data_IF_122534371616
#
_entry.id   IF_122534371616
#
_cell.length_a   1.000
_cell.length_b   1.000
_cell.length_c   1.000
_cell.angle_alpha   90.00
_cell.angle_beta   90.00
_cell.angle_gamma   90.00
#
_symmetry.space_group_name_H-M   'P 1'
#
loop_
_entity.id
_entity.type
_entity.pdbx_description
1 polymer ?
#
# COMPACT_ATOMS: atom_id res chain seq x y z
N UNK A 1 -20.10 18.51 19.48
CA UNK A 1 -18.98 18.13 19.67
C UNK A 1 -17.42 18.13 18.69
N UNK A 2 -16.15 18.63 19.03
CA UNK A 2 -15.46 18.44 18.05
C UNK A 2 -15.01 17.30 17.81
N UNK A 3 -14.33 17.07 16.84
CA UNK A 3 -13.57 15.43 16.25
C UNK A 3 -12.37 16.21 16.18
N UNK A 4 -11.36 15.31 16.86
CA UNK A 4 -9.98 16.10 16.69
C UNK A 4 -9.37 14.78 15.38
N UNK A 5 -8.61 15.20 14.39
CA UNK A 5 -8.14 14.21 13.34
C UNK A 5 -9.50 14.05 12.18
N UNK A 6 -10.72 14.49 12.20
CA UNK A 6 -11.70 14.26 11.26
C UNK A 6 -12.09 15.43 10.71
N UNK A 7 -12.62 15.87 8.83
CA UNK A 7 -13.33 17.08 8.58
C UNK A 7 -14.41 17.36 9.58
N UNK A 8 -14.92 18.19 9.70
CA UNK A 8 -16.04 18.95 9.88
C UNK A 8 -15.98 20.30 9.45
N UNK A 9 -17.78 20.89 9.27
CA UNK A 9 -17.84 21.87 9.37
C UNK A 9 -18.29 22.70 10.31
N UNK A 10 -18.06 23.84 10.81
CA UNK A 10 -17.78 24.98 11.77
C UNK A 10 -18.15 26.15 11.34
N UNK A 11 -18.70 27.36 12.18
CA UNK A 11 -18.77 28.44 11.67
C UNK A 11 -17.67 29.78 12.15
N UNK A 12 -17.47 30.65 11.36
CA UNK A 12 -16.51 31.63 11.81
C UNK A 12 -17.21 32.66 12.85
N UNK A 13 -16.85 32.77 13.66
CA UNK A 13 -17.30 32.98 15.15
C UNK A 13 -16.73 35.20 15.03
N UNK A 14 -15.45 34.88 14.80
CA UNK A 14 -15.11 36.52 14.58
C UNK A 14 -13.14 36.07 14.20
N UNK A 15 -12.88 37.14 13.45
CA UNK A 15 -11.31 37.43 12.71
C UNK A 15 -10.67 38.07 13.96
N UNK A 16 -9.13 37.89 13.89
CA UNK A 16 -8.60 38.41 14.85
C UNK A 16 -6.88 38.65 13.99
N UNK A 17 -6.28 39.37 14.61
CA UNK A 17 -4.35 39.05 13.90
C UNK A 17 -3.83 38.18 13.53
N UNK A 18 -4.04 37.06 14.27
CA UNK A 18 -3.87 35.56 13.76
C UNK A 18 -4.35 34.69 12.93
N UNK A 19 -5.99 34.96 13.05
CA UNK A 19 -6.34 33.95 12.23
C UNK A 19 -7.58 34.52 12.67
N UNK A 20 -8.94 33.29 12.01
CA UNK A 20 -10.32 33.59 12.03
C UNK A 20 -10.22 32.43 13.64
N UNK A 21 -11.40 32.61 14.15
CA UNK A 21 -12.07 31.98 15.18
C UNK A 21 -13.23 30.96 14.85
N UNK A 22 -12.97 29.85 14.92
CA UNK A 22 -14.25 28.78 14.28
C UNK A 22 -14.68 28.41 15.60
N UNK A 23 -16.34 28.82 15.85
CA UNK A 23 -17.06 28.39 16.73
C UNK A 23 -17.08 26.51 17.29
N UNK A 24 -16.80 26.73 18.48
CA UNK A 24 -16.54 25.28 19.12
C UNK A 24 -17.48 24.13 19.87
N UNK A 25 -19.16 25.36 19.58
CA UNK A 25 -20.05 24.66 19.92
C UNK A 25 -20.20 24.82 21.61
N UNK A 26 -19.26 25.51 22.23
CA UNK A 26 -19.59 25.60 23.81
C UNK A 26 -19.63 27.67 23.57
N UNK A 27 -20.31 27.96 25.12
CA UNK A 27 -20.36 29.22 25.11
C UNK A 27 -18.96 29.72 25.70
N UNK A 28 -18.17 29.30 25.93
CA UNK A 28 -16.67 30.06 25.84
C UNK A 28 -15.72 30.06 24.89
N UNK A 29 -16.03 31.48 24.82
CA UNK A 29 -15.17 32.10 23.27
C UNK A 29 -13.50 31.35 23.53
N UNK A 30 -13.29 30.89 24.67
CA UNK A 30 -11.66 29.97 24.57
C UNK A 30 -11.33 29.07 24.49
N UNK A 31 -12.49 28.33 23.75
CA UNK A 31 -12.87 27.01 23.53
C UNK A 31 -13.16 27.28 21.53
N UNK A 32 -13.38 28.29 21.37
CA UNK A 32 -13.34 28.55 19.63
C UNK A 32 -11.70 28.39 19.29
N UNK A 33 -11.89 27.72 17.93
CA UNK A 33 -10.33 26.68 17.75
C UNK A 33 -10.19 27.95 16.53
N UNK A 34 -8.63 28.32 16.24
CA UNK A 34 -8.02 29.14 15.88
C UNK A 34 -8.19 27.96 14.09
N UNK A 35 -8.19 29.10 12.96
CA UNK A 35 -7.97 29.10 11.80
C UNK A 35 -6.75 29.81 10.80
N UNK A 36 -5.47 29.71 11.26
CA UNK A 36 -4.36 30.85 11.16
C UNK A 36 -4.19 31.58 9.64
N UNK A 37 -4.02 33.02 9.84
CA UNK A 37 -4.31 34.07 8.31
C UNK A 37 -3.49 32.98 7.24
N UNK A 38 -2.33 32.10 7.18
CA UNK A 38 -2.02 31.89 6.00
C UNK A 38 -3.04 31.04 5.60
N UNK A 39 -4.34 29.90 6.32
CA UNK A 39 -4.98 29.28 5.49
C UNK A 39 -6.06 30.22 5.17
N UNK A 40 -6.02 31.48 5.30
CA UNK A 40 -7.20 32.33 4.84
C UNK A 40 -7.15 33.16 3.88
N UNK A 41 -5.31 33.13 3.26
CA UNK A 41 -4.97 33.54 2.01
C UNK A 41 -5.84 33.22 0.98
N UNK A 42 -6.30 34.50 0.10
CA UNK A 42 -6.95 33.98 -1.02
C UNK A 42 -8.39 33.72 -0.90
N UNK A 43 -9.21 33.96 0.09
CA UNK A 43 -10.42 33.53 0.46
C UNK A 43 -11.05 34.98 0.69
N UNK A 44 -12.30 34.78 0.46
CA UNK A 44 -13.08 35.94 1.11
C UNK A 44 -14.34 35.45 1.58
N UNK A 45 -13.77 35.39 3.20
CA UNK A 45 -14.49 34.65 4.54
C UNK A 45 -14.86 35.58 5.23
N UNK A 46 -16.56 35.39 5.37
CA UNK A 46 -16.68 36.38 6.57
C UNK A 46 -17.23 35.87 8.03
N UNK A 47 -17.29 36.26 9.25
CA UNK A 47 -18.21 35.63 10.52
C UNK A 47 -19.72 35.66 10.06
N UNK A 48 -19.82 34.39 10.53
CA UNK A 48 -21.00 33.74 10.26
C UNK A 48 -20.96 32.37 9.19
N UNK A 49 -19.86 32.78 8.22
CA UNK A 49 -19.92 31.62 6.89
C UNK A 49 -19.01 30.18 7.37
N UNK A 50 -19.91 29.43 6.80
CA UNK A 50 -19.82 27.77 7.79
C UNK A 50 -18.29 27.44 6.41
N UNK A 51 -17.35 26.50 7.13
CA UNK A 51 -16.16 26.35 6.51
C UNK A 51 -16.02 25.16 6.79
N UNK A 52 -15.28 24.06 5.91
CA UNK A 52 -15.25 22.61 6.37
C UNK A 52 -13.43 22.66 6.48
N UNK A 53 -13.36 22.46 7.30
CA UNK A 53 -11.61 22.52 8.39
C UNK A 53 -11.52 20.28 8.77
N UNK A 54 -10.49 20.50 8.81
CA UNK A 54 -9.58 19.26 9.72
C UNK A 54 -8.83 20.06 10.70
N UNK A 55 -9.61 19.76 12.18
CA UNK A 55 -8.78 19.86 13.49
C UNK A 55 -7.99 18.65 13.85
N UNK A 56 -6.83 20.01 14.40
CA UNK A 56 -5.84 18.72 14.66
C UNK A 56 -5.06 19.80 15.84
N UNK A 57 -4.18 18.84 16.36
CA UNK A 57 -3.22 19.46 18.04
C UNK A 57 -2.27 20.22 16.85
N UNK A 58 -1.92 21.55 17.19
CA UNK A 58 0.04 22.34 16.70
C UNK A 58 0.72 21.44 18.14
N UNK A 59 1.92 22.09 17.97
CA UNK A 59 3.01 22.06 18.67
C UNK A 59 3.07 22.07 19.92
N UNK A 60 2.45 23.11 20.26
CA UNK A 60 1.50 23.63 21.67
C UNK A 60 0.38 22.71 22.41
N UNK A 61 0.36 22.17 21.55
CA UNK A 61 -1.11 20.81 21.99
C UNK A 61 -2.17 21.38 21.99
N UNK A 62 -2.53 22.48 21.61
CA UNK A 62 -3.92 23.47 21.03
C UNK A 62 -4.71 23.08 19.61
N UNK A 63 -5.44 23.00 20.18
CA UNK A 63 -6.66 22.79 18.83
C UNK A 63 -6.76 23.58 17.59
N UNK A 64 -6.12 23.52 16.61
CA UNK A 64 -6.16 24.42 15.35
C UNK A 64 -6.50 23.62 14.31
N UNK A 65 -7.76 24.65 13.45
CA UNK A 65 -7.84 24.01 11.93
C UNK A 65 -7.08 24.13 10.63
N UNK A 66 -7.39 23.86 10.22
CA UNK A 66 -6.92 23.87 8.47
C UNK A 66 -7.38 23.56 7.36
N UNK A 67 -7.23 24.18 6.23
CA UNK A 67 -7.79 23.54 5.31
C UNK A 67 -7.49 22.84 4.09
N UNK A 68 -5.83 22.07 4.84
CA UNK A 68 -5.14 21.30 3.98
C UNK A 68 -5.67 19.83 3.83
N UNK A 69 -5.60 19.37 2.28
CA UNK A 69 -6.30 18.11 1.86
C UNK A 69 -4.91 17.41 2.77
N UNK A 70 -5.81 16.48 3.51
CA UNK A 70 -4.98 15.13 3.69
C UNK A 70 -5.77 13.68 3.28
N UNK A 71 -5.32 12.90 3.53
CA UNK A 71 -5.96 11.24 3.36
C UNK A 71 -6.32 11.03 4.85
N UNK A 72 -5.19 11.21 5.23
CA UNK A 72 -4.79 10.80 6.57
C UNK A 72 -5.84 10.98 7.85
N UNK A 73 -6.76 10.82 8.09
CA UNK A 73 -7.54 10.66 8.74
C UNK A 73 -8.11 9.83 9.90
N UNK A 74 -8.15 10.19 11.39
CA UNK A 74 -8.69 9.50 12.22
C UNK A 74 -9.70 8.20 11.37
N UNK A 75 -9.12 7.41 12.18
CA UNK A 75 -10.30 5.88 11.56
C UNK A 75 -9.84 5.51 10.20
N UNK A 76 -8.88 5.68 9.47
CA UNK A 76 -8.32 5.78 7.87
C UNK A 76 -7.08 5.23 8.24
N UNK A 77 -7.00 4.07 6.96
CA UNK A 77 -5.44 3.48 6.67
C UNK A 77 -4.58 4.65 5.46
N UNK A 78 -3.47 5.23 5.66
CA UNK A 78 -2.59 5.68 4.94
C UNK A 78 -1.25 5.45 4.83
N UNK A 79 -0.47 5.29 3.84
CA UNK A 79 1.12 5.57 3.44
C UNK A 79 1.79 6.15 3.87
N UNK A 80 2.23 6.82 4.83
CA UNK A 80 3.13 7.94 5.07
C UNK A 80 4.60 7.80 5.03
N UNK A 81 4.98 8.69 4.69
CA UNK A 81 6.55 8.82 5.10
C UNK A 81 7.20 9.24 6.21
N UNK A 82 8.45 8.42 6.51
CA UNK A 82 8.68 8.27 8.04
C UNK A 82 10.08 9.54 7.80
N UNK A 83 9.49 11.17 8.15
CA UNK A 83 10.73 11.93 8.11
C UNK A 83 11.81 12.23 10.11
N UNK A 84 11.02 11.31 10.43
CA UNK A 84 12.49 10.97 11.87
C UNK A 84 12.09 9.60 12.77
N UNK A 85 13.19 9.29 13.70
CA UNK A 85 12.80 8.23 14.05
C UNK A 85 13.74 8.83 15.68
N UNK A 86 12.93 8.59 16.55
CA UNK A 86 13.30 8.85 18.24
C UNK A 86 13.27 7.84 18.75
N UNK A 87 14.57 7.01 19.41
CA UNK A 87 14.48 5.83 20.19
C UNK A 87 13.46 5.89 21.06
N UNK A 88 13.53 7.11 22.21
CA UNK A 88 12.61 6.91 22.99
C UNK A 88 10.89 6.92 22.88
N UNK A 89 10.83 8.31 21.68
CA UNK A 89 9.18 8.45 21.76
C UNK A 89 8.93 7.95 20.67
N UNK A 90 9.24 7.94 19.27
CA UNK A 90 8.92 7.10 18.45
C UNK A 90 8.82 7.63 17.09
N UNK A 91 8.84 7.14 15.90
CA UNK A 91 9.07 7.83 14.46
C UNK A 91 8.06 9.07 14.66
N UNK A 92 8.16 9.85 13.60
CA UNK A 92 7.31 10.62 12.96
C UNK A 92 7.39 10.70 11.40
N UNK A 93 6.01 10.72 11.16
CA UNK A 93 5.46 10.57 9.74
C UNK A 93 4.98 11.87 9.28
N UNK A 94 5.20 12.42 7.96
CA UNK A 94 4.76 13.20 7.42
C UNK A 94 3.17 12.88 6.49
N UNK A 95 1.89 13.79 6.87
CA UNK A 95 0.58 13.55 6.73
C UNK A 95 0.28 14.82 5.83
N UNK A 96 0.82 15.87 6.00
CA UNK A 96 0.87 17.13 5.00
C UNK A 96 0.26 17.79 5.68
N UNK A 97 0.40 18.31 7.21
CA UNK A 97 0.10 19.17 8.46
C UNK A 97 1.73 19.69 8.50
N UNK A 98 1.47 20.75 9.28
CA UNK A 98 2.64 21.54 9.62
C UNK A 98 2.88 20.66 10.96
N UNK A 99 2.27 19.97 11.42
CA UNK A 99 3.22 19.21 12.39
C UNK A 99 3.45 17.82 12.56
N UNK A 100 4.35 16.79 12.40
CA UNK A 100 4.40 15.67 11.91
C UNK A 100 3.30 14.31 12.85
N UNK A 101 3.59 13.59 12.42
CA UNK A 101 2.29 12.42 13.07
C UNK A 101 3.12 11.60 13.47
N UNK A 102 2.88 11.58 15.16
CA UNK A 102 3.68 10.11 15.38
C UNK A 102 3.22 9.15 15.13
N UNK A 103 4.19 8.07 15.61
CA UNK A 103 3.99 7.02 15.39
C UNK A 103 5.02 6.39 16.59
N UNK A 104 4.52 6.14 17.86
CA UNK A 104 4.91 5.72 19.34
C UNK A 104 5.48 4.41 18.83
N UNK A 105 6.86 4.21 19.38
CA UNK A 105 7.36 2.84 19.35
C UNK A 105 6.50 1.68 19.79
N UNK A 106 5.71 2.03 20.89
CA UNK A 106 5.36 0.29 21.45
C UNK A 106 3.67 0.41 20.04
N UNK A 107 3.59 1.04 19.04
CA UNK A 107 2.61 1.28 17.95
C UNK A 107 3.37 0.67 16.47
N UNK A 108 4.62 0.43 16.70
CA UNK A 108 5.38 -0.24 15.62
C UNK A 108 5.67 -1.81 15.36
N UNK A 109 5.21 -2.28 14.14
CA UNK A 109 5.75 -3.68 14.29
C UNK A 109 6.84 -4.12 13.83
N UNK A 110 7.70 -3.24 13.13
CA UNK A 110 9.11 -3.39 12.68
C UNK A 110 10.18 -2.01 13.55
N UNK A 111 11.64 -2.37 13.07
CA UNK A 111 11.96 -1.35 13.43
C UNK A 111 12.12 -0.12 11.43
N UNK A 112 11.90 1.27 11.85
CA UNK A 112 11.34 1.81 10.39
C UNK A 112 12.32 2.34 9.80
N UNK A 113 12.72 3.00 8.78
CA UNK A 113 13.37 3.41 8.14
C UNK A 113 13.25 4.83 7.72
N UNK A 114 14.26 5.91 7.88
CA UNK A 114 13.65 7.32 7.47
C UNK A 114 13.20 7.09 5.99
N UNK A 115 12.85 7.95 5.22
CA UNK A 115 12.68 8.12 4.11
C UNK A 115 11.81 6.90 3.16
N UNK A 116 11.15 5.97 4.08
CA UNK A 116 10.22 5.05 3.71
C UNK A 116 8.86 5.24 3.99
N UNK A 117 8.05 4.66 3.40
CA UNK A 117 6.50 4.50 3.82
C UNK A 117 6.18 3.45 4.05
N UNK A 118 5.31 3.64 5.37
CA UNK A 118 4.61 2.27 5.94
C UNK A 118 3.09 2.93 5.37
N UNK A 119 2.61 1.64 5.77
CA UNK A 119 0.49 1.56 5.74
C UNK A 119 0.65 1.53 6.99
N UNK A 120 -0.17 2.94 7.82
CA UNK A 120 -0.44 3.12 9.34
C UNK A 120 -1.96 3.38 9.06
N UNK A 121 -2.34 3.11 10.50
CA UNK A 121 -4.03 3.75 11.10
C UNK A 121 -3.55 4.50 12.15
N UNK A 122 -4.72 5.43 11.50
CA UNK A 122 -4.32 6.69 12.25
C UNK A 122 -5.51 6.75 13.56
N UNK A 123 -5.44 6.87 14.71
CA UNK A 123 -6.38 7.17 16.04
C UNK A 123 -6.01 7.92 16.41
N UNK A 124 -7.30 8.71 17.50
CA UNK A 124 -6.74 9.35 18.51
C UNK A 124 -6.76 8.65 19.85
N UNK A 125 -5.01 9.15 20.63
CA UNK A 125 -4.58 8.96 22.06
C UNK A 125 -5.80 9.03 23.23
N UNK A 126 -5.35 8.63 24.13
CA UNK A 126 -6.05 8.93 25.74
C UNK A 126 -5.40 10.37 26.25
N UNK A 127 -4.72 11.00 25.14
CA UNK A 127 -4.82 12.62 25.65
C UNK A 127 -5.48 13.68 24.64
N UNK A 128 -6.15 13.03 23.56
CA UNK A 128 -6.59 13.44 22.71
C UNK A 128 -6.40 14.28 21.21
N UNK A 129 -4.96 13.57 21.21
CA UNK A 129 -3.98 13.46 20.23
C UNK A 129 -4.10 12.79 18.97
N UNK A 130 -4.16 12.71 17.87
CA UNK A 130 -3.95 12.23 16.56
C UNK A 130 -2.63 11.06 16.20
N UNK A 131 -2.45 10.29 16.47
CA UNK A 131 -1.23 9.23 16.32
C UNK A 131 -1.72 8.29 15.34
N UNK A 132 -0.49 7.80 14.75
CA UNK A 132 -0.21 6.44 14.08
C UNK A 132 -0.17 5.38 14.43
N UNK A 133 -0.79 4.50 14.23
CA UNK A 133 -0.05 2.91 14.48
C UNK A 133 -0.42 2.30 12.85
N UNK A 134 0.99 0.98 13.65
CA UNK A 134 1.15 -0.49 12.52
C UNK A 134 0.58 -1.03 12.87
N UNK A 135 -0.05 -1.67 13.97
CA UNK A 135 -1.08 -2.18 14.11
C UNK A 135 -2.45 -2.37 13.64
N UNK A 136 -2.31 -2.20 12.17
CA UNK A 136 -3.86 -2.08 11.49
C UNK A 136 -4.31 -3.25 11.59
N UNK A 137 -5.02 -4.16 11.97
CA UNK A 137 -5.52 -5.07 11.69
C UNK A 137 -6.85 -4.16 11.80
N UNK A 138 -7.34 -3.67 13.03
CA UNK A 138 -8.72 -3.51 13.65
C UNK A 138 -9.29 -1.91 12.44
N UNK A 139 -8.68 -1.68 11.34
CA UNK A 139 -9.16 -0.53 10.27
C UNK A 139 -8.98 -1.62 9.07
N UNK A 140 -8.85 -3.03 8.98
CA UNK A 140 -8.91 -3.46 7.57
C UNK A 140 -10.57 -4.37 7.93
N UNK A 141 -11.16 -4.36 6.67
CA UNK A 141 -12.81 -4.98 6.51
C UNK A 141 -12.73 -6.14 5.81
N UNK A 142 -13.67 -6.99 5.88
CA UNK A 142 -14.18 -8.09 4.72
C UNK A 142 -14.28 -7.53 3.34
N UNK A 143 -13.53 -8.10 2.26
CA UNK A 143 -13.64 -8.39 0.70
C UNK A 143 -15.20 -8.35 0.50
N UNK A 144 -16.05 -7.50 -0.47
CA UNK A 144 -17.18 -8.54 -0.90
C UNK A 144 -17.29 -8.69 -2.42
N UNK A 145 -16.70 -7.62 -2.90
CA UNK A 145 -15.82 -7.26 -4.46
C UNK A 145 -15.11 -8.25 -5.01
N UNK A 146 -14.07 -8.82 -4.26
CA UNK A 146 -12.58 -9.51 -4.62
C UNK A 146 -13.18 -11.09 -4.93
N UNK A 147 -12.63 -11.41 -6.16
CA UNK A 147 -12.68 -13.04 -5.92
C UNK A 147 -11.81 -14.01 -5.84
N UNK A 148 -12.01 -15.21 -5.92
CA UNK A 148 -10.84 -16.25 -6.54
C UNK A 148 -9.91 -16.19 -7.96
N UNK A 149 -8.74 -16.21 -8.43
CA UNK A 149 -8.66 -15.84 -8.91
C UNK A 149 -7.58 -14.38 -9.57
N UNK A 150 -8.17 -13.65 -9.10
CA UNK A 150 -8.50 -12.25 -8.90
C UNK A 150 -6.56 -11.44 -8.64
N UNK A 151 -6.02 -11.17 -9.25
CA UNK A 151 -4.75 -10.10 -8.82
C UNK A 151 -4.53 -9.07 -8.71
N UNK A 152 -4.50 -8.45 -7.01
CA UNK A 152 -4.37 -7.61 -6.44
C UNK A 152 -2.57 -7.10 -6.02
N UNK A 153 -3.43 -5.72 -5.57
CA UNK A 153 -1.65 -5.20 -4.66
C UNK A 153 -2.15 -5.39 -2.71
N UNK A 154 -1.05 -5.66 -2.58
CA UNK A 154 -1.02 -6.01 -1.31
C UNK A 154 0.18 -5.15 -0.23
N UNK A 155 0.29 -4.84 0.68
CA UNK A 155 1.34 -4.30 1.74
C UNK A 155 1.11 -4.95 2.60
N UNK A 156 2.63 -5.68 3.45
CA UNK A 156 2.78 -6.83 4.31
C UNK A 156 2.80 -5.69 5.69
N UNK A 157 2.00 -5.85 6.29
CA UNK A 157 1.93 -5.30 7.66
C UNK A 157 2.35 -6.28 8.94
N UNK A 158 2.27 -7.75 8.91
CA UNK A 158 2.88 -7.98 9.74
C UNK A 158 3.34 -9.50 9.48
N UNK A 159 4.22 -10.22 9.54
CA UNK A 159 4.49 -11.18 9.80
C UNK A 159 4.85 -12.72 10.96
N UNK A 160 4.57 -13.89 10.90
CA UNK A 160 4.19 -14.95 11.67
C UNK A 160 4.95 -16.04 11.08
N UNK A 161 5.70 -16.72 11.61
CA UNK A 161 6.29 -17.50 11.23
C UNK A 161 5.71 -19.06 10.85
N UNK A 162 4.67 -19.16 12.10
CA UNK A 162 3.72 -20.66 11.78
C UNK A 162 2.77 -20.11 10.92
N UNK A 163 1.86 -18.99 11.15
CA UNK A 163 1.00 -18.92 10.06
C UNK A 163 0.93 -18.42 8.67
N UNK A 164 1.84 -18.07 8.62
CA UNK A 164 2.16 -16.98 7.39
C UNK A 164 2.49 -15.40 7.61
N UNK A 165 1.85 -14.67 6.26
CA UNK A 165 1.98 -13.13 6.31
C UNK A 165 0.87 -12.50 5.96
N UNK A 166 1.18 -11.81 7.15
CA UNK A 166 -0.63 -11.01 7.04
C UNK A 166 0.07 -9.67 6.04
N UNK A 167 -1.17 -9.58 5.12
CA UNK A 167 -1.10 -8.48 3.89
C UNK A 167 -2.49 -7.14 4.38
N UNK A 168 -2.58 -6.23 3.55
CA UNK A 168 -4.01 -5.10 3.80
C UNK A 168 -3.99 -5.29 1.94
N UNK A 169 -4.61 -6.35 1.66
CA UNK A 169 -5.37 -6.14 0.26
C UNK A 169 -6.19 -4.77 -0.48
N UNK A 170 -5.20 -3.92 -1.22
CA UNK A 170 -5.84 -2.70 -1.76
C UNK A 170 -5.66 -1.84 -0.42
N UNK A 171 -5.02 -2.02 0.40
CA UNK A 171 -4.61 -0.86 1.43
C UNK A 171 -6.23 -0.77 2.66
N UNK A 172 -6.88 -1.96 2.37
CA UNK A 172 -8.32 -2.10 2.73
C UNK A 172 -8.84 -3.25 3.36
N UNK A 173 -8.33 -4.86 2.71
CA UNK A 173 -8.94 -5.96 3.13
C UNK A 173 -8.24 -6.82 4.16
N UNK A 174 -8.67 -7.25 4.38
CA UNK A 174 -7.50 -8.65 5.01
C UNK A 174 -6.98 -9.30 4.22
N UNK A 175 -6.51 -10.01 4.11
CA UNK A 175 -5.10 -10.77 3.27
C UNK A 175 -3.96 -11.84 4.19
N UNK A 176 -3.91 -13.11 3.70
CA UNK A 176 -2.84 -13.90 4.77
C UNK A 176 -2.32 -14.39 3.13
N UNK A 177 -1.28 -14.85 2.93
CA UNK A 177 -0.17 -15.40 2.63
C UNK A 177 0.08 -16.36 3.38
N UNK A 178 -0.88 -17.77 2.98
CA UNK A 178 -0.33 -18.76 3.92
C UNK A 178 1.25 -19.49 4.45
N UNK A 179 1.72 -19.66 5.40
CA UNK A 179 2.64 -20.43 5.45
C UNK A 179 3.24 -21.31 4.14
N UNK A 180 2.13 -22.09 3.72
CA UNK A 180 2.67 -22.83 2.92
C UNK A 180 2.81 -22.41 1.16
N UNK A 181 2.41 -20.87 1.33
CA UNK A 181 2.56 -20.34 0.01
C UNK A 181 3.91 -19.15 0.32
N UNK A 182 4.34 -18.92 1.09
CA UNK A 182 5.55 -18.00 1.51
C UNK A 182 7.09 -18.87 1.25
N UNK A 183 7.25 -18.37 0.01
CA UNK A 183 8.60 -18.84 -0.97
C UNK A 183 9.90 -17.77 -0.69
N UNK A 184 9.43 -16.76 -0.33
CA UNK A 184 10.39 -16.13 -0.42
C UNK A 184 10.66 -15.18 1.27
N UNK A 185 11.21 -14.92 1.96
CA UNK A 185 11.38 -13.96 2.74
C UNK A 185 10.46 -12.29 2.97
N UNK A 186 9.70 -11.93 3.34
CA UNK A 186 8.63 -10.70 3.48
C UNK A 186 8.83 -10.15 4.88
N UNK A 187 9.31 -8.79 4.68
CA UNK A 187 9.30 -7.72 5.50
C UNK A 187 7.84 -6.87 5.81
N UNK A 188 7.82 -5.81 6.94
CA UNK A 188 6.90 -5.07 6.89
C UNK A 188 6.59 -3.73 5.95
N UNK A 189 5.63 -3.84 5.52
CA UNK A 189 6.08 -2.42 4.41
C UNK A 189 6.27 -2.83 3.26
N UNK A 190 6.51 -4.39 2.82
CA UNK A 190 6.86 -4.83 1.19
C UNK A 190 5.19 -4.87 0.73
N UNK A 191 5.61 -4.22 -0.78
CA UNK A 191 4.43 -4.12 -1.59
C UNK A 191 4.37 -5.02 -2.52
N UNK A 192 3.08 -5.95 -2.87
CA UNK A 192 3.20 -7.41 -3.33
C UNK A 192 2.43 -7.36 -4.45
N UNK A 193 2.55 -7.77 -5.55
CA UNK A 193 1.28 -8.11 -6.09
C UNK A 193 0.99 -9.23 -6.21
N UNK A 194 -0.62 -9.92 -5.68
CA UNK A 194 -0.36 -11.46 -5.16
C UNK A 194 -1.95 -11.99 -5.76
N UNK A 195 -1.95 -12.99 -5.98
CA UNK A 195 -3.18 -13.91 -6.68
C UNK A 195 -4.10 -14.27 -5.36
N UNK A 196 -5.41 -14.08 -5.28
CA UNK A 196 -6.47 -14.66 -4.49
C UNK A 196 -6.91 -15.84 -4.77
N UNK A 197 -6.08 -16.82 -4.00
CA UNK A 197 -6.17 -18.32 -4.02
C UNK A 197 -7.51 -18.63 -3.61
N UNK A 198 -8.48 -18.36 -2.26
CA UNK A 198 -9.84 -18.55 -1.74
C UNK A 198 -10.32 -17.16 -1.22
N UNK A 199 -11.26 -16.89 -1.40
CA UNK A 199 -12.56 -15.78 -0.31
C UNK A 199 -12.99 -16.99 0.37
N UNK A 200 -12.72 -16.35 2.12
CA UNK A 200 -12.76 -17.37 3.22
C UNK A 200 -14.66 -17.06 3.27
N UNK A 201 -15.10 -17.99 3.95
CA UNK A 201 -17.08 -17.56 4.53
C UNK A 201 -16.95 -16.38 5.34
N UNK A 202 -16.16 -15.99 6.10
CA UNK A 202 -15.54 -14.76 6.52
C UNK A 202 -14.92 -13.10 5.71
N UNK A 203 -15.00 -13.47 4.84
CA UNK A 203 -15.01 -12.66 3.59
C UNK A 203 -13.15 -12.32 3.49
N UNK A 204 -12.81 -12.90 4.35
CA UNK A 204 -10.84 -12.63 4.20
C UNK A 204 -10.40 -13.52 2.76
N UNK A 205 -9.21 -12.78 2.72
CA UNK A 205 -8.50 -13.55 1.69
C UNK A 205 -7.69 -14.51 1.88
N UNK A 206 -7.24 -15.40 1.18
CA UNK A 206 -6.12 -16.42 1.02
C UNK A 206 -5.45 -16.26 0.03
N UNK A 207 -3.93 -15.62 -0.34
CA UNK A 207 -3.28 -15.37 -1.28
C UNK A 207 -1.85 -16.07 -1.19
N UNK A 208 -1.48 -16.00 -2.88
CA UNK A 208 -0.55 -16.62 -2.89
C UNK A 208 0.82 -15.48 -3.98
N UNK A 209 2.15 -15.64 -4.06
CA UNK A 209 2.28 -14.71 -4.94
C UNK A 209 2.76 -15.59 -6.38
N UNK A 210 2.39 -16.90 -6.25
CA UNK A 210 2.47 -17.67 -7.19
C UNK A 210 1.89 -17.07 -8.69
N UNK A 211 2.60 -17.47 -9.57
CA UNK A 211 1.29 -16.87 -10.86
C UNK A 211 0.35 -18.63 -11.30
N UNK A 212 -0.53 -18.06 -12.12
CA UNK A 212 -1.18 -19.29 -12.18
C UNK A 212 0.34 -20.18 -13.13
N UNK A 213 0.16 -21.26 -13.41
CA UNK A 213 0.85 -22.58 -14.23
C UNK A 213 0.56 -22.21 -15.82
N UNK A 214 -0.97 -21.73 -16.10
CA UNK A 214 -0.84 -20.65 -17.49
C UNK A 214 0.19 -19.59 -17.83
N UNK A 215 -0.15 -18.41 -16.60
CA UNK A 215 0.56 -16.85 -16.55
C UNK A 215 1.74 -17.34 -17.13
N UNK A 216 2.49 -17.94 -16.00
CA UNK A 216 4.30 -18.67 -15.66
C UNK A 216 4.82 -18.88 -17.24
N UNK A 217 3.57 -20.16 -17.90
CA UNK A 217 4.12 -20.81 -19.72
C UNK A 217 3.69 -19.62 -20.40
N UNK A 218 3.38 -18.38 -20.11
CA UNK A 218 2.53 -17.37 -21.07
C UNK A 218 3.92 -16.35 -21.07
N UNK A 219 4.43 -16.21 -20.22
CA UNK A 219 5.61 -15.59 -19.53
C UNK A 219 6.65 -16.06 -20.29
N UNK A 220 7.15 -17.53 -19.74
CA UNK A 220 8.18 -18.25 -20.08
C UNK A 220 8.18 -18.51 -22.23
N UNK A 221 7.36 -18.18 -22.77
CA UNK A 221 7.27 -18.59 -23.78
C UNK A 221 7.40 -17.15 -24.23
N UNK A 222 6.96 -15.92 -24.27
CA UNK A 222 7.63 -14.52 -24.48
C UNK A 222 8.85 -14.83 -24.22
N UNK A 223 9.31 -14.78 -23.00
CA UNK A 223 10.90 -14.87 -22.88
C UNK A 223 11.85 -15.40 -23.85
N UNK A 224 11.25 -16.59 -24.35
CA UNK A 224 11.96 -17.65 -25.27
C UNK A 224 11.33 -17.10 -26.48
N UNK A 225 10.27 -16.49 -27.28
CA UNK A 225 10.05 -15.83 -28.47
C UNK A 225 11.33 -14.60 -28.14
N UNK A 226 11.30 -14.25 -27.55
CA UNK A 226 12.31 -12.47 -27.59
C UNK A 226 13.55 -13.22 -27.98
N UNK A 227 14.21 -14.30 -27.48
CA UNK A 227 15.59 -14.60 -27.16
C UNK A 227 15.74 -15.09 -28.73
N UNK A 228 14.37 -15.95 -29.42
CA UNK A 228 14.62 -16.54 -30.54
C UNK A 228 14.31 -15.38 -31.63
N UNK A 229 13.79 -14.34 -31.65
CA UNK A 229 13.57 -12.90 -32.29
C UNK A 229 15.31 -12.24 -32.30
N UNK A 230 15.90 -12.16 -30.96
CA UNK A 230 17.33 -11.83 -31.32
C UNK A 230 18.36 -12.86 -31.94
N UNK A 231 18.03 -14.17 -31.68
CA UNK A 231 19.61 -14.72 -32.23
C UNK A 231 18.82 -15.17 -33.95
N UNK A 232 17.53 -15.27 -33.99
CA UNK A 232 16.86 -15.77 -35.80
C UNK A 232 17.99 -16.71 -35.95
N UNK A 233 18.64 -16.91 -37.24
CA UNK A 233 19.11 -18.27 -38.22
C UNK A 233 19.98 -18.66 -36.78
N UNK A 234 20.88 -18.28 -35.66
CA UNK A 234 21.55 -18.59 -34.73
C UNK A 234 20.89 -19.38 -33.46
N UNK A 235 19.94 -19.99 -32.97
CA UNK A 235 18.74 -20.13 -32.52
C UNK A 235 19.27 -21.94 -32.79
N UNK A 236 19.52 -22.19 -31.22
CA UNK A 236 19.94 -23.54 -31.25
C UNK A 236 20.01 -24.31 -30.95
N UNK A 237 18.48 -23.99 -29.62
CA UNK A 237 18.24 -24.75 -28.52
C UNK A 237 16.82 -25.56 -28.72
N UNK A 238 16.83 -26.80 -28.44
CA UNK A 238 16.05 -27.72 -28.94
C UNK A 238 15.78 -28.71 -27.34
N UNK A 239 14.68 -29.41 -27.97
CA UNK A 239 14.24 -30.69 -26.62
C UNK A 239 15.66 -31.57 -25.75
N UNK A 240 16.47 -31.75 -26.44
CA UNK A 240 17.81 -32.25 -26.21
C UNK A 240 18.93 -31.69 -25.50
N UNK A 241 18.66 -29.80 -26.07
CA UNK A 241 19.72 -29.21 -25.45
C UNK A 241 19.52 -29.65 -23.71
N UNK A 242 20.89 -28.84 -22.81
CA UNK A 242 21.25 -29.50 -21.69
C UNK A 242 20.30 -28.62 -20.75
N UNK A 243 20.22 -29.37 -19.58
CA UNK A 243 19.44 -28.12 -18.70
C UNK A 243 20.11 -26.67 -18.17
N UNK A 244 21.46 -27.04 -18.03
CA UNK A 244 22.47 -26.02 -17.59
C UNK A 244 22.45 -25.18 -18.72
N UNK A 245 22.53 -25.53 -19.99
CA UNK A 245 22.55 -24.60 -20.64
C UNK A 245 21.21 -23.49 -21.09
N UNK A 246 20.26 -24.29 -20.60
CA UNK A 246 18.91 -23.88 -20.99
C UNK A 246 18.71 -22.78 -19.80
N UNK A 247 18.84 -23.21 -18.40
CA UNK A 247 19.38 -22.34 -17.42
C UNK A 247 19.85 -21.02 -17.39
N UNK A 248 21.27 -20.87 -18.02
CA UNK A 248 22.89 -19.90 -18.17
C UNK A 248 21.72 -18.88 -19.02
N UNK A 249 21.66 -19.76 -19.80
CA UNK A 249 21.10 -18.72 -21.36
C UNK A 249 19.29 -17.98 -21.08
N UNK A 250 17.98 -18.70 -20.64
CA UNK A 250 17.16 -18.35 -20.45
C UNK A 250 16.45 -17.99 -19.10
N UNK A 251 17.44 -18.35 -17.99
CA UNK A 251 16.95 -18.28 -16.28
C UNK A 251 16.25 -18.76 -16.15
N UNK A 252 15.35 -20.12 -16.62
CA UNK A 252 14.33 -20.83 -16.83
C UNK A 252 14.58 -22.69 -16.32
N UNK A 253 14.24 -22.99 -15.68
CA UNK A 253 14.17 -24.90 -16.43
C UNK A 253 14.05 -25.49 -17.69
N UNK A 254 14.75 -26.57 -17.69
CA UNK A 254 14.41 -27.51 -19.05
C UNK A 254 12.89 -27.79 -18.82
N UNK A 255 12.11 -27.93 -18.00
CA UNK A 255 10.89 -28.42 -17.98
C UNK A 255 9.98 -26.96 -18.22
N UNK A 256 10.23 -26.20 -17.75
CA UNK A 256 9.92 -24.09 -18.25
C UNK A 256 9.83 -24.01 -19.17
N UNK A 257 11.56 -24.54 -20.07
CA UNK A 257 12.03 -24.12 -21.30
C UNK A 257 11.23 -25.01 -22.67
N UNK A 258 10.33 -26.63 -22.11
CA UNK A 258 9.13 -27.22 -23.18
C UNK A 258 8.39 -27.11 -23.27
N UNK A 259 7.69 -26.36 -21.48
CA UNK A 259 6.29 -25.98 -21.72
C UNK A 259 6.31 -25.08 -22.60
N UNK A 260 7.04 -23.58 -22.14
CA UNK A 260 6.98 -22.35 -23.50
C UNK A 260 7.09 -23.18 -24.82
N UNK A 261 7.86 -23.86 -25.31
CA UNK A 261 8.15 -24.22 -26.64
C UNK A 261 6.88 -24.83 -26.89
N UNK A 262 6.00 -25.71 -26.01
CA UNK A 262 4.64 -26.45 -26.80
C UNK A 262 3.54 -25.38 -26.73
N UNK A 263 3.39 -24.40 -25.76
CA UNK A 263 3.11 -23.15 -26.00
C UNK A 263 3.03 -22.46 -26.81
N UNK A 264 4.36 -22.18 -27.68
CA UNK A 264 4.62 -21.42 -28.99
C UNK A 264 4.49 -21.97 -30.13
N UNK A 265 4.59 -23.36 -30.04
CA UNK A 265 4.04 -24.18 -31.28
C UNK A 265 2.45 -24.13 -31.74
N UNK A 266 1.74 -24.25 -30.26
CA UNK A 266 0.19 -24.50 -30.08
C UNK A 266 -0.34 -23.56 -30.40
N UNK A 267 0.17 -21.81 -30.38
CA UNK A 267 -0.02 -20.73 -31.02
C UNK A 267 0.27 -20.57 -32.24
N UNK A 268 0.78 -21.12 -32.75
CA UNK A 268 1.48 -21.13 -34.52
C UNK A 268 2.75 -19.66 -34.58
N UNK A 269 3.25 -19.61 -33.71
CA UNK A 269 4.48 -18.73 -33.75
C UNK A 269 6.07 -19.16 -33.81
N UNK A 270 5.71 -20.52 -33.93
CA UNK A 270 7.15 -21.03 -34.27
C UNK A 270 6.86 -22.19 -35.02
N UNK A 271 7.65 -22.81 -35.38
CA UNK A 271 7.77 -24.36 -35.88
C UNK A 271 8.98 -24.91 -36.46
N UNK A 272 8.66 -26.24 -36.46
CA UNK A 272 10.06 -27.47 -36.08
C UNK A 272 10.57 -27.46 -37.42
N UNK A 273 11.97 -27.33 -37.40
CA UNK A 273 12.55 -27.74 -38.35
C UNK A 273 13.65 -28.24 -38.14
N UNK A 274 13.89 -29.82 -38.81
CA UNK A 274 14.73 -30.67 -38.21
C UNK A 274 14.66 -30.88 -36.88
N UNK A 275 16.14 -30.91 -36.21
CA UNK A 275 16.27 -31.05 -34.87
C UNK A 275 15.57 -29.56 -33.85
N UNK A 276 15.90 -28.03 -34.99
CA UNK A 276 15.76 -26.66 -34.31
C UNK A 276 14.14 -26.67 -34.37
N UNK A 277 13.93 -25.54 -33.52
CA UNK A 277 12.47 -24.40 -33.46
C UNK A 277 13.15 -23.13 -34.14
N UNK A 278 12.37 -22.67 -35.46
CA UNK A 278 12.26 -21.65 -36.04
C UNK A 278 11.28 -20.58 -36.26
N UNK A 279 11.34 -19.66 -36.08
CA UNK A 279 10.20 -18.42 -35.92
C UNK A 279 9.19 -18.80 -37.30
N UNK A 280 7.93 -18.43 -37.56
CA UNK A 280 6.73 -18.80 -38.50
C UNK A 280 6.64 -17.21 -39.13
N UNK A 281 7.00 -17.43 -40.33
CA UNK A 281 7.07 -16.52 -41.40
C UNK A 281 5.54 -15.86 -40.98
#
# INVERSE_FOLDING_TARGET
MIKVGKRQKLVINNFSSVGAYLFAGTDDDKDNILLPNNELEGKDLKEGDEVEVLIYRDSEDRLIATFRKTEALVGTLAKLEVVDDNPRLGAFLDWGLNKDLMLPNSQKETKVEIGKRYLVGLYEDSKGRVSATMKIYKFLMPSNDIKKGDIVNATVYRVNDEIGTFVAVEDRYFGLIPKSECFEEYSVGDELTLRVTRVREDKKLDLSPRKLLSDQIESDAELVLGKMRLLKEHFRFNDNSSAEDIKDYFGISKKAFKRAIGSLLKNGLIEKNGDYFILKK
#
